data_IF_012631422539
#
_entry.id   IF_012631422539
#
_cell.length_a   1.000
_cell.length_b   1.000
_cell.length_c   1.000
_cell.angle_alpha   90.00
_cell.angle_beta   90.00
_cell.angle_gamma   90.00
#
_symmetry.space_group_name_H-M   'P 1'
#
loop_
_entity.id
_entity.type
_entity.pdbx_description
1 polymer ?
#
# COMPACT_ATOMS: atom_id res chain seq x y z
N UNK A 1 0.58 82.63 -36.61
CA UNK A 1 -0.94 81.98 -36.26
C UNK A 1 -0.77 80.56 -35.55
N UNK A 2 -1.24 80.35 -34.81
CA UNK A 2 -1.27 78.21 -34.45
C UNK A 2 -1.53 77.16 -35.91
N UNK A 3 -1.50 76.04 -35.32
CA UNK A 3 -2.16 75.41 -34.42
C UNK A 3 -0.93 73.88 -33.64
N UNK A 4 -0.71 73.97 -32.41
CA UNK A 4 -0.52 72.24 -31.99
C UNK A 4 -0.66 71.16 -32.37
N UNK A 5 0.78 70.60 -31.59
CA UNK A 5 -0.27 69.19 -30.90
C UNK A 5 0.97 68.48 -30.28
N UNK A 6 0.97 68.20 -29.08
CA UNK A 6 1.39 66.99 -28.36
C UNK A 6 0.91 65.51 -27.97
N UNK A 7 0.83 64.69 -28.26
CA UNK A 7 1.74 63.99 -26.74
C UNK A 7 2.74 63.15 -27.04
N UNK A 8 3.63 62.35 -25.68
CA UNK A 8 3.52 62.55 -24.58
C UNK A 8 4.84 61.89 -24.09
N UNK A 9 4.86 61.98 -22.87
CA UNK A 9 5.86 60.49 -22.08
C UNK A 9 7.29 60.82 -22.22
N UNK A 10 7.76 61.62 -21.59
CA UNK A 10 9.23 60.41 -20.51
C UNK A 10 9.13 60.80 -18.94
N UNK A 11 9.72 59.66 -18.43
CA UNK A 11 9.57 58.96 -17.28
C UNK A 11 10.31 59.78 -15.96
N UNK A 12 10.14 59.86 -15.00
CA UNK A 12 10.61 60.28 -13.89
C UNK A 12 9.86 59.47 -12.45
N UNK A 13 10.33 58.81 -12.02
CA UNK A 13 9.88 58.50 -10.68
C UNK A 13 10.89 59.34 -9.40
N UNK A 14 10.85 58.85 -8.46
CA UNK A 14 10.99 57.88 -7.60
C UNK A 14 10.04 58.29 -6.02
N UNK A 15 9.83 57.24 -5.36
CA UNK A 15 10.07 56.97 -4.07
C UNK A 15 8.54 57.38 -3.08
N UNK A 16 8.18 56.49 -2.62
CA UNK A 16 8.19 56.14 -1.00
C UNK A 16 7.11 55.84 -0.24
N UNK A 17 6.18 54.81 0.37
CA UNK A 17 5.19 54.24 0.63
C UNK A 17 4.94 53.21 0.92
N UNK A 18 5.84 52.19 1.50
CA UNK A 18 5.44 50.69 1.86
C UNK A 18 4.27 50.16 2.52
N UNK A 19 3.58 49.97 2.28
CA UNK A 19 2.48 49.53 2.91
C UNK A 19 2.58 47.52 2.85
N UNK A 20 2.80 47.15 4.01
CA UNK A 20 3.30 46.25 4.55
C UNK A 20 1.55 45.14 3.95
N UNK A 21 1.66 44.48 3.49
CA UNK A 21 0.02 43.76 2.66
C UNK A 21 0.65 42.35 3.85
N UNK A 22 -0.87 41.98 4.04
CA UNK A 22 -0.59 40.53 5.08
C UNK A 22 0.06 39.29 4.63
N UNK A 23 0.71 38.55 5.30
CA UNK A 23 2.22 37.71 4.10
C UNK A 23 0.47 36.31 4.75
N UNK A 24 0.33 35.53 3.73
CA UNK A 24 -0.64 34.70 3.96
C UNK A 24 0.73 33.82 4.76
N UNK A 25 -0.48 33.52 5.84
CA UNK A 25 0.73 32.15 6.86
C UNK A 25 0.73 30.99 6.11
N UNK A 26 1.48 30.34 6.19
CA UNK A 26 1.70 28.30 5.73
C UNK A 26 0.65 27.88 6.40
N UNK A 27 -0.10 27.38 5.61
CA UNK A 27 -1.02 26.22 6.03
C UNK A 27 -0.58 24.98 6.28
N UNK A 28 -0.91 25.29 7.46
CA UNK A 28 -0.18 23.37 7.80
C UNK A 28 -1.57 22.26 7.52
N UNK A 29 -0.87 21.68 6.71
CA UNK A 29 -1.76 20.71 5.98
C UNK A 29 -1.54 19.52 7.27
N UNK A 30 -2.29 19.38 8.60
CA UNK A 30 -2.16 18.32 9.65
C UNK A 30 -2.39 17.25 8.59
N UNK A 31 -1.74 16.42 8.53
CA UNK A 31 -2.31 14.75 7.57
C UNK A 31 -2.25 14.03 9.18
N UNK A 32 -3.41 13.96 9.63
CA UNK A 32 -4.12 13.13 10.15
C UNK A 32 -4.28 11.57 10.34
N UNK A 33 -3.17 10.31 10.68
CA UNK A 33 -3.43 9.45 10.28
C UNK A 33 -4.30 8.67 11.16
N UNK A 34 -5.78 8.71 10.21
CA UNK A 34 -7.21 7.76 11.03
C UNK A 34 -6.25 6.49 11.04
N UNK A 35 -6.21 6.13 12.57
CA UNK A 35 -6.50 4.50 12.49
C UNK A 35 -7.71 4.16 12.41
N UNK A 36 -8.04 3.51 11.43
CA UNK A 36 -9.72 3.22 11.70
C UNK A 36 -9.60 1.57 12.34
N UNK A 37 -10.08 1.34 13.63
CA UNK A 37 -10.04 0.63 14.28
C UNK A 37 -11.27 -0.56 13.51
N UNK A 38 -11.63 -1.24 12.84
CA UNK A 38 -12.18 -2.21 12.37
C UNK A 38 -12.70 -3.08 13.24
N UNK A 39 -13.81 -2.93 14.11
CA UNK A 39 -14.16 -4.08 14.82
C UNK A 39 -15.37 -4.96 14.22
N UNK A 40 -14.93 -6.22 13.94
CA UNK A 40 -15.67 -7.03 13.76
C UNK A 40 -17.12 -7.73 14.39
N UNK A 41 -17.91 -7.93 14.22
CA UNK A 41 -19.20 -8.29 15.00
C UNK A 41 -19.05 -9.56 15.61
N UNK A 42 -19.03 -9.84 16.93
CA UNK A 42 -19.04 -10.65 17.91
C UNK A 42 -19.40 -11.95 17.38
N UNK A 43 -19.87 -12.36 16.05
CA UNK A 43 -20.46 -13.20 15.78
C UNK A 43 -19.54 -13.57 14.61
N UNK A 44 -18.75 -13.25 13.94
CA UNK A 44 -18.03 -13.19 12.51
C UNK A 44 -17.10 -14.04 13.01
N UNK A 45 -17.48 -15.52 12.48
CA UNK A 45 -16.29 -17.03 12.20
C UNK A 45 -15.45 -16.32 10.49
N UNK A 46 -14.12 -15.98 11.06
CA UNK A 46 -13.39 -16.20 9.97
C UNK A 46 -12.87 -16.91 9.64
N UNK A 47 -13.45 -17.96 8.28
CA UNK A 47 -13.19 -18.88 7.50
C UNK A 47 -11.99 -19.00 7.17
N UNK A 48 -10.89 -20.13 7.64
CA UNK A 48 -9.22 -20.35 7.23
C UNK A 48 -9.33 -20.65 5.55
N UNK A 49 -8.62 -20.21 4.96
CA UNK A 49 -8.08 -20.95 3.40
C UNK A 49 -8.27 -22.21 3.93
N UNK A 50 -8.99 -22.59 2.51
CA UNK A 50 -9.21 -24.30 2.47
C UNK A 50 -7.22 -24.81 1.70
N UNK A 51 -6.77 -26.12 2.71
CA UNK A 51 -5.53 -26.19 2.21
C UNK A 51 -4.71 -26.27 0.71
N UNK A 52 -4.17 -25.87 0.44
CA UNK A 52 -3.37 -26.01 -1.68
C UNK A 52 -2.47 -27.47 -1.44
N UNK A 53 -2.99 -28.18 -2.40
CA UNK A 53 -2.80 -29.58 -2.63
C UNK A 53 -1.67 -29.29 -3.55
N UNK A 54 -1.32 -28.09 -4.19
CA UNK A 54 -0.55 -27.84 -5.64
C UNK A 54 -0.95 -27.95 -6.79
N UNK A 55 -2.17 -27.83 -6.86
CA UNK A 55 -2.67 -27.41 -8.46
C UNK A 55 -1.81 -26.45 -9.21
N UNK A 56 -1.32 -26.52 -10.26
CA UNK A 56 -0.56 -25.66 -10.96
C UNK A 56 -1.55 -25.01 -11.91
N UNK A 57 -2.46 -24.25 -11.80
CA UNK A 57 -3.44 -23.26 -12.06
C UNK A 57 -3.66 -21.44 -11.44
N UNK A 58 -2.72 -20.60 -12.60
CA UNK A 58 -2.93 -19.51 -12.43
C UNK A 58 -4.20 -19.03 -11.25
N UNK A 59 -5.26 -19.10 -11.77
CA UNK A 59 -6.34 -18.35 -11.66
C UNK A 59 -6.83 -19.08 -9.78
N UNK A 60 -6.61 -20.48 -10.17
CA UNK A 60 -6.70 -20.80 -8.46
C UNK A 60 -5.94 -20.71 -7.63
N UNK A 61 -4.43 -20.49 -8.17
CA UNK A 61 -3.42 -20.18 -6.70
C UNK A 61 -3.33 -18.30 -6.89
N UNK A 62 -3.30 -17.66 -7.46
CA UNK A 62 -3.89 -16.23 -7.11
C UNK A 62 -5.61 -16.47 -6.21
N UNK A 63 -6.35 -17.35 -6.15
CA UNK A 63 -7.96 -17.09 -5.40
C UNK A 63 -7.34 -17.73 -4.05
N UNK A 64 -6.27 -18.83 -4.60
CA UNK A 64 -5.32 -19.04 -2.96
C UNK A 64 -4.78 -17.74 -2.23
N UNK A 65 -4.03 -17.02 -2.59
CA UNK A 65 -3.22 -16.08 -2.31
C UNK A 65 -3.93 -15.02 -1.46
N UNK A 66 -5.18 -14.59 -2.42
CA UNK A 66 -6.04 -13.53 -1.87
C UNK A 66 -6.68 -13.84 -0.51
N UNK A 67 -7.22 -15.27 -0.74
CA UNK A 67 -7.89 -15.91 0.56
C UNK A 67 -7.34 -15.93 1.71
N UNK A 68 -6.12 -16.21 1.85
CA UNK A 68 -4.78 -16.91 2.64
C UNK A 68 -4.22 -15.07 3.38
N UNK A 69 -4.07 -13.67 2.34
CA UNK A 69 -3.59 -12.77 2.82
C UNK A 69 -4.76 -12.16 3.53
N UNK A 70 -6.10 -12.25 2.61
CA UNK A 70 -7.18 -11.78 4.02
C UNK A 70 -7.28 -12.59 5.12
N UNK A 71 -7.23 -13.64 5.31
CA UNK A 71 -7.50 -14.46 6.96
C UNK A 71 -6.04 -14.04 7.58
N UNK A 72 -4.83 -14.00 6.99
CA UNK A 72 -3.85 -13.38 8.01
C UNK A 72 -3.91 -12.24 8.55
N UNK A 73 -4.11 -11.03 7.42
CA UNK A 73 -4.66 -9.81 7.94
C UNK A 73 -5.89 -9.45 8.87
N UNK A 74 -6.71 -10.66 9.12
CA UNK A 74 -7.78 -9.97 9.95
C UNK A 74 -7.72 -11.26 11.50
N UNK A 75 -6.96 -12.32 11.28
CA UNK A 75 -6.75 -13.00 12.27
C UNK A 75 -5.25 -12.14 12.93
N UNK A 76 -5.18 -11.02 12.88
CA UNK A 76 -4.31 -10.84 12.79
C UNK A 76 -2.68 -10.77 13.74
N UNK A 77 -2.22 -12.06 12.35
CA UNK A 77 -0.70 -12.66 12.38
C UNK A 77 0.01 -11.46 11.99
N UNK A 78 1.14 -11.47 13.05
CA UNK A 78 2.18 -10.61 13.21
C UNK A 78 3.11 -10.87 11.71
N UNK A 79 3.46 -9.91 11.15
CA UNK A 79 4.55 -10.22 9.66
C UNK A 79 5.36 -11.22 10.03
N UNK A 80 6.28 -11.21 10.88
CA UNK A 80 7.25 -12.02 11.22
C UNK A 80 7.11 -13.48 10.98
N UNK A 81 5.38 -13.95 11.61
CA UNK A 81 4.82 -15.39 11.62
C UNK A 81 4.03 -15.54 10.89
N UNK A 82 3.51 -14.43 9.44
CA UNK A 82 3.32 -14.73 8.46
C UNK A 82 3.74 -16.49 7.18
N UNK A 83 4.82 -16.19 7.35
CA UNK A 83 5.04 -17.34 6.17
C UNK A 83 5.00 -18.68 6.99
N UNK A 84 5.18 -18.67 8.14
CA UNK A 84 5.04 -20.25 8.83
C UNK A 84 3.15 -20.77 8.91
N UNK A 85 2.41 -19.61 9.21
CA UNK A 85 1.30 -19.63 8.86
C UNK A 85 0.74 -20.13 7.80
N UNK A 86 1.13 -19.77 6.51
CA UNK A 86 1.08 -19.53 5.58
C UNK A 86 1.03 -20.97 4.91
N UNK A 87 2.62 -21.43 5.57
CA UNK A 87 2.78 -22.80 5.06
C UNK A 87 2.02 -23.85 5.66
N UNK A 88 1.36 -23.65 7.11
CA UNK A 88 0.53 -24.39 7.31
C UNK A 88 -0.89 -24.71 6.71
N UNK A 89 -1.12 -23.83 5.73
CA UNK A 89 -2.28 -24.14 4.64
C UNK A 89 -1.75 -25.01 3.56
N UNK A 90 -0.54 -25.15 3.48
CA UNK A 90 0.07 -26.17 2.58
C UNK A 90 -0.19 -27.44 2.47
N UNK A 91 -1.04 -28.51 1.99
CA UNK A 91 -0.54 -30.11 1.81
C UNK A 91 -0.43 -30.85 0.42
N UNK A 92 -0.22 -31.90 0.76
CA UNK A 92 0.50 -32.78 -0.47
C UNK A 92 1.61 -32.03 -1.07
N UNK A 93 1.91 -32.02 -2.17
CA UNK A 93 2.59 -31.50 -3.17
C UNK A 93 2.99 -30.15 -3.06
N UNK A 94 2.69 -29.27 -2.64
CA UNK A 94 2.79 -27.66 -2.02
C UNK A 94 3.65 -27.79 -1.17
N UNK A 95 2.99 -28.78 0.46
CA UNK A 95 3.78 -29.03 1.31
C UNK A 95 5.27 -29.46 1.40
N UNK A 96 5.34 -30.77 0.37
CA UNK A 96 6.97 -30.93 0.21
C UNK A 96 7.54 -30.15 -0.82
N UNK A 97 7.06 -29.44 -1.62
CA UNK A 97 7.97 -28.32 -2.40
C UNK A 97 8.26 -27.32 -1.38
N UNK A 98 7.26 -26.80 -0.70
CA UNK A 98 7.94 -25.50 0.46
C UNK A 98 9.28 -25.98 1.64
N UNK A 99 9.14 -27.75 1.78
CA UNK A 99 9.97 -28.57 2.81
C UNK A 99 11.64 -28.23 2.05
N UNK A 100 10.95 -28.43 0.72
CA UNK A 100 12.20 -29.30 0.08
C UNK A 100 13.31 -27.68 -0.26
N UNK A 101 12.64 -26.76 0.08
CA UNK A 101 13.46 -25.77 -0.34
C UNK A 101 14.42 -25.12 0.64
N UNK A 102 14.35 -25.42 2.16
CA UNK A 102 15.25 -25.63 2.82
C UNK A 102 14.77 -24.32 3.89
N UNK A 103 14.17 -23.58 3.78
CA UNK A 103 13.81 -22.36 4.15
C UNK A 103 13.60 -21.99 5.45
N UNK A 104 14.26 -20.55 6.01
CA UNK A 104 14.11 -20.61 7.56
C UNK A 104 12.68 -19.92 7.57
N UNK A 105 12.00 -20.51 8.65
CA UNK A 105 10.72 -19.62 9.41
C UNK A 105 10.52 -18.55 9.29
N UNK A 106 11.26 -17.90 9.62
CA UNK A 106 11.69 -16.34 9.28
C UNK A 106 11.63 -15.60 8.24
N UNK A 107 11.51 -16.35 7.26
CA UNK A 107 11.73 -16.06 5.55
C UNK A 107 10.45 -15.13 5.34
N UNK A 108 10.93 -13.95 4.79
CA UNK A 108 9.47 -12.83 4.60
C UNK A 108 8.45 -13.40 3.65
N UNK A 109 7.19 -12.66 4.11
CA UNK A 109 6.16 -13.72 3.51
C UNK A 109 6.19 -13.03 1.91
N UNK A 110 6.74 -12.15 1.62
CA UNK A 110 6.53 -11.40 -0.19
C UNK A 110 7.28 -12.67 -0.94
N UNK A 111 9.12 -13.26 -0.35
CA UNK A 111 9.72 -14.02 -0.65
C UNK A 111 8.85 -15.25 -0.86
N UNK A 112 7.97 -15.66 0.32
CA UNK A 112 7.31 -16.80 0.04
C UNK A 112 5.84 -16.78 -0.63
N UNK A 113 5.50 -15.57 -1.08
CA UNK A 113 4.66 -15.47 -2.22
C UNK A 113 5.30 -15.33 -4.06
N UNK A 114 6.13 -14.81 -4.14
CA UNK A 114 7.50 -14.72 -5.10
C UNK A 114 7.63 -16.14 -5.40
N UNK A 115 8.23 -17.14 -5.08
CA UNK A 115 8.10 -18.49 -5.23
C UNK A 115 7.33 -18.98 -5.18
N UNK A 116 6.10 -18.97 -4.45
CA UNK A 116 4.70 -19.28 -4.39
C UNK A 116 4.05 -19.56 -6.16
N UNK A 117 4.32 -18.59 -6.44
CA UNK A 117 3.42 -17.89 -7.65
C UNK A 117 4.61 -18.36 -8.73
N UNK A 118 5.97 -18.26 -8.96
CA UNK A 118 6.98 -19.41 -9.33
C UNK A 118 6.72 -20.73 -9.84
N UNK A 119 6.24 -21.63 -8.90
CA UNK A 119 6.14 -22.71 -8.89
C UNK A 119 4.52 -23.21 -9.27
N UNK A 120 3.61 -22.35 -8.93
CA UNK A 120 2.44 -23.02 -9.26
C UNK A 120 1.24 -21.93 -9.96
N UNK A 121 1.58 -20.70 -9.91
CA UNK A 121 0.96 -19.64 -10.93
C UNK A 121 1.48 -19.61 -12.12
N UNK A 122 1.42 -20.30 -13.25
CA UNK A 122 1.82 -20.05 -14.71
C UNK A 122 1.18 -18.87 -15.58
#
# INVERSE_FOLDING_TARGET
>A
MPPKSIPGSQAYDPVQGSVPGPVPAPVSVFSASATTTIVLPSNFRMRPPTPYEGQRDGLLCEAWLASLRRFLIAANIPVEQRTLHSVMYLAGTAALWWEGLRRPDSTPIDNFVALFRGAFCP
#
